data_IF_137124826772
#
_entry.id   IF_137124826772
#
_cell.length_a   1.000
_cell.length_b   1.000
_cell.length_c   1.000
_cell.angle_alpha   90.00
_cell.angle_beta   90.00
_cell.angle_gamma   90.00
#
_symmetry.space_group_name_H-M   'P 1'
#
loop_
_entity.id
_entity.type
_entity.pdbx_description
1 polymer ?
#
# COMPACT_ATOMS: atom_id res chain seq x y z
N UNK A 1 -16.99 3.53 -3.94
CA UNK A 1 -17.30 2.34 -4.33
C UNK A 1 -16.67 1.85 -5.46
N UNK A 2 -15.86 0.51 -5.51
CA UNK A 2 -14.82 -0.13 -6.09
C UNK A 2 -13.50 -0.66 -5.61
N UNK A 3 -13.62 -1.18 -4.38
CA UNK A 3 -12.59 -2.55 -4.11
C UNK A 3 -12.85 -3.45 -5.25
N UNK A 4 -11.52 -3.74 -6.13
CA UNK A 4 -11.64 -5.12 -6.79
C UNK A 4 -10.87 -6.17 -5.70
N UNK A 5 -11.05 -7.37 -5.36
CA UNK A 5 -10.38 -8.09 -5.73
C UNK A 5 -9.77 -9.23 -6.55
N UNK A 6 -9.02 -9.05 -6.73
CA UNK A 6 -8.61 -10.20 -8.20
C UNK A 6 -7.64 -10.69 -7.80
N UNK A 7 -8.27 -12.15 -8.11
CA UNK A 7 -7.51 -13.08 -7.72
C UNK A 7 -6.23 -13.73 -9.23
N UNK A 8 -5.34 -13.82 -8.76
CA UNK A 8 -4.39 -14.26 -10.00
C UNK A 8 -3.64 -15.78 -9.60
N UNK A 9 -3.79 -16.65 -9.96
CA UNK A 9 -3.47 -18.11 -8.86
C UNK A 9 -3.86 -18.02 -7.69
N UNK A 10 -2.96 -18.42 -6.95
CA UNK A 10 -2.85 -18.39 -5.35
C UNK A 10 -2.98 -17.25 -4.87
N UNK A 11 -2.67 -15.72 -5.61
CA UNK A 11 -1.98 -14.60 -5.12
C UNK A 11 -3.79 -13.61 -5.13
N UNK A 12 -3.47 -12.90 -4.09
CA UNK A 12 -4.93 -12.15 -3.82
C UNK A 12 -3.86 -10.74 -4.07
N UNK A 13 -5.14 -9.83 -5.02
CA UNK A 13 -4.65 -8.72 -4.87
C UNK A 13 -6.14 -7.74 -4.81
N UNK A 14 -5.58 -6.86 -4.15
CA UNK A 14 -6.49 -5.34 -3.72
C UNK A 14 -5.87 -4.65 -4.78
N UNK A 15 -6.80 -3.79 -5.34
CA UNK A 15 -6.74 -3.26 -6.53
C UNK A 15 -8.28 -1.73 -6.08
N UNK A 16 -7.34 -0.97 -5.73
CA UNK A 16 -8.53 0.41 -5.28
C UNK A 16 -7.74 1.59 -6.02
N UNK A 17 -8.86 2.76 -5.94
CA UNK A 17 -7.96 3.67 -6.62
C UNK A 17 -8.79 5.17 -5.73
N UNK A 18 -9.42 4.73 -4.64
CA UNK A 18 -9.68 5.29 -3.36
C UNK A 18 -8.61 6.12 -2.86
N UNK A 19 -8.74 7.42 -2.57
CA UNK A 19 -7.89 7.96 -1.94
C UNK A 19 -7.90 7.72 -0.43
N UNK A 20 -8.45 6.69 0.03
CA UNK A 20 -8.12 6.53 1.21
C UNK A 20 -8.62 5.01 1.12
N UNK A 21 -7.62 4.04 1.92
CA UNK A 21 -7.40 2.72 2.22
C UNK A 21 -7.16 2.00 2.92
N UNK A 22 -8.35 1.41 3.76
CA UNK A 22 -7.63 0.65 4.48
C UNK A 22 -6.41 -1.31 4.71
N UNK A 23 -5.78 -1.06 4.91
CA UNK A 23 -4.75 -2.50 4.86
C UNK A 23 -4.57 -3.10 5.86
N UNK A 24 -4.88 -4.04 6.35
CA UNK A 24 -4.46 -4.46 7.72
C UNK A 24 -4.07 -3.74 8.60
N UNK A 25 -5.09 -2.54 9.19
CA UNK A 25 -5.22 -1.84 10.24
C UNK A 25 -4.04 -0.51 10.16
N UNK A 26 -3.37 -0.24 8.66
CA UNK A 26 -2.94 0.43 8.24
C UNK A 26 -3.66 1.57 7.59
N UNK A 27 -4.08 2.55 7.60
CA UNK A 27 -4.42 3.83 6.93
C UNK A 27 -3.95 4.56 5.54
N UNK A 28 -4.13 4.24 4.69
CA UNK A 28 -3.21 5.06 3.20
C UNK A 28 -3.69 6.50 2.63
N UNK A 29 -4.01 7.20 3.18
CA UNK A 29 -4.05 8.80 2.26
C UNK A 29 -3.70 9.26 0.76
N UNK A 30 -4.16 9.33 -0.11
CA UNK A 30 -3.62 9.05 -1.27
C UNK A 30 -3.62 10.13 -2.40
N UNK A 31 -3.14 10.93 -3.09
CA UNK A 31 -3.64 12.09 -4.29
C UNK A 31 -4.16 11.82 -5.04
N UNK A 32 -5.21 12.25 -5.68
CA UNK A 32 -6.42 11.98 -6.60
C UNK A 32 -5.80 11.39 -7.65
N UNK A 33 -6.31 9.97 -8.26
CA UNK A 33 -5.87 9.94 -9.58
C UNK A 33 -4.21 8.69 -9.49
N UNK A 34 -4.18 8.57 -8.11
CA UNK A 34 -3.40 7.26 -7.53
C UNK A 34 -4.13 5.99 -8.02
N UNK A 35 -2.94 5.24 -8.07
CA UNK A 35 -3.55 3.82 -8.14
C UNK A 35 -3.12 2.66 -7.14
N UNK A 36 -3.59 2.14 -5.84
CA UNK A 36 -3.06 1.05 -4.99
C UNK A 36 -3.32 0.15 -5.51
N UNK A 37 -2.01 -1.51 -5.20
CA UNK A 37 -1.97 -2.67 -5.21
C UNK A 37 -1.87 -2.81 -4.16
N UNK A 38 -2.45 -3.50 -3.39
CA UNK A 38 -2.03 -4.51 -2.16
C UNK A 38 -1.98 -5.65 -2.76
N UNK A 39 -0.48 -6.34 -2.68
CA UNK A 39 -0.60 -7.98 -2.75
C UNK A 39 -0.18 -8.76 -1.99
N UNK A 40 -0.58 -10.07 -1.69
CA UNK A 40 -0.52 -11.17 -0.52
C UNK A 40 0.83 -11.75 -1.51
N UNK A 41 2.04 -11.55 -1.32
CA UNK A 41 3.42 -12.15 -1.89
C UNK A 41 3.42 -13.73 -1.09
N UNK A 42 3.36 -14.82 -1.83
CA UNK A 42 3.01 -16.09 -1.49
C UNK A 42 4.42 -16.15 -0.79
N UNK A 43 4.33 -16.65 0.43
CA UNK A 43 5.22 -17.30 1.24
C UNK A 43 6.75 -16.40 1.49
N UNK A 44 7.16 -15.65 2.60
CA UNK A 44 6.11 -16.27 3.51
C UNK A 44 4.65 -15.24 3.44
N UNK A 45 3.93 -16.29 4.02
CA UNK A 45 2.25 -15.96 3.88
C UNK A 45 2.56 -14.64 5.00
N UNK A 46 3.05 -14.27 5.42
CA UNK A 46 3.60 -12.52 6.54
C UNK A 46 3.53 -11.06 6.18
N UNK A 47 3.79 -10.88 4.59
CA UNK A 47 4.16 -10.01 4.04
C UNK A 47 3.23 -9.69 3.26
N UNK A 48 3.18 -8.37 3.03
CA UNK A 48 1.91 -8.03 1.96
C UNK A 48 2.85 -6.72 1.13
N UNK A 49 3.05 -6.78 -0.37
CA UNK A 49 3.54 -6.04 -0.98
C UNK A 49 2.73 -5.20 -1.54
N UNK A 50 2.74 -3.81 -1.38
CA UNK A 50 1.98 -2.65 -1.44
C UNK A 50 2.77 -1.40 -2.35
N UNK A 51 2.14 -1.42 -3.83
CA UNK A 51 2.82 -0.40 -4.70
C UNK A 51 1.84 0.23 -4.96
N UNK A 52 2.26 1.92 -4.90
CA UNK A 52 1.32 2.88 -5.28
C UNK A 52 1.18 3.28 -6.93
N UNK A 53 0.52 3.20 -7.97
CA UNK A 53 1.09 4.07 -9.43
C UNK A 53 0.10 5.28 -9.37
N UNK A 54 0.67 6.37 -10.29
CA UNK A 54 0.37 7.38 -11.01
C UNK A 54 -0.08 7.05 -12.15
N UNK A 55 -1.18 6.81 -13.22
CA UNK A 55 -1.33 6.43 -14.61
C UNK A 55 -0.17 5.14 -14.38
N UNK A 56 0.33 4.95 -15.29
CA UNK A 56 1.55 3.60 -15.45
C UNK A 56 2.39 3.46 -14.56
N UNK A 57 3.04 4.45 -14.07
CA UNK A 57 4.22 4.79 -13.19
C UNK A 57 4.53 4.47 -11.63
N UNK A 58 5.05 3.27 -11.49
CA UNK A 58 5.47 3.47 -9.50
C UNK A 58 5.95 4.27 -8.98
N UNK A 59 5.10 4.94 -8.09
CA UNK A 59 5.56 6.04 -7.25
C UNK A 59 5.99 5.67 -5.97
N UNK A 60 5.48 4.27 -5.37
CA UNK A 60 6.08 3.87 -4.19
C UNK A 60 5.66 2.43 -3.93
N UNK A 61 6.82 1.96 -3.31
CA UNK A 61 6.99 0.30 -2.64
C UNK A 61 7.13 0.41 -1.42
N UNK A 62 6.11 -0.85 -0.72
CA UNK A 62 5.80 -0.62 0.74
C UNK A 62 5.74 -2.00 1.14
N UNK A 63 6.39 -2.80 2.16
CA UNK A 63 5.36 -3.88 2.59
C UNK A 63 5.25 -3.88 4.13
N UNK A 64 4.16 -4.23 4.19
CA UNK A 64 3.56 -4.79 5.64
C UNK A 64 4.05 -6.40 5.75
N UNK A 65 4.78 -6.77 6.91
CA UNK A 65 5.60 -7.30 7.56
C UNK A 65 4.35 -8.07 8.62
N UNK A 66 4.51 -9.21 9.07
CA UNK A 66 3.83 -9.78 9.99
C UNK A 66 5.08 -10.29 10.58
N UNK A 67 5.38 -9.45 12.45
CA UNK A 67 6.47 -10.27 13.04
C UNK A 67 5.91 -10.12 14.08
N UNK A 68 6.00 -11.38 14.89
CA UNK A 68 6.04 -12.05 15.97
C UNK A 68 4.74 -11.18 16.65
N UNK A 69 3.47 -11.41 15.61
CA UNK A 69 1.88 -11.10 16.18
C UNK A 69 2.01 -9.26 15.70
N UNK A 70 2.91 -8.72 15.64
CA UNK A 70 2.81 -7.23 14.71
C UNK A 70 2.90 -6.55 13.65
N UNK A 71 2.71 -6.55 12.92
CA UNK A 71 2.73 -5.78 11.87
C UNK A 71 3.50 -4.55 11.79
N UNK A 72 4.96 -5.10 10.59
CA UNK A 72 6.29 -3.63 10.55
C UNK A 72 5.49 -3.37 9.25
N UNK A 73 5.83 -2.16 9.57
CA UNK A 73 5.69 -1.16 7.78
C UNK A 73 7.14 -1.00 7.00
N UNK A 74 7.57 -0.90 6.26
CA UNK A 74 8.56 -1.16 5.19
C UNK A 74 8.43 0.26 4.23
N UNK A 75 8.89 1.19 4.11
CA UNK A 75 8.85 1.69 3.26
C UNK A 75 10.12 1.38 2.58
N UNK A 76 9.47 1.18 1.30
CA UNK A 76 11.55 0.53 0.25
C UNK A 76 11.85 1.81 -0.69
N UNK A 77 10.77 2.64 -1.74
CA UNK A 77 11.14 3.21 -2.52
C UNK A 77 10.11 4.34 -2.36
N UNK A 78 10.43 5.87 -2.46
CA UNK A 78 9.67 6.59 -2.86
C UNK A 78 9.53 7.66 -4.14
N UNK A 79 9.15 8.14 -4.78
CA UNK A 79 9.42 8.89 -6.37
C UNK A 79 9.91 10.11 -5.62
N UNK A 80 10.61 10.89 -6.13
CA UNK A 80 11.04 12.16 -6.17
C UNK A 80 10.18 13.37 -5.94
N UNK A 81 8.85 13.26 -6.15
CA UNK A 81 8.14 14.16 -6.63
C UNK A 81 6.45 14.12 -5.53
N UNK A 82 6.73 13.01 -4.65
CA UNK A 82 5.93 12.89 -3.40
C UNK A 82 7.08 12.56 -1.87
N UNK A 83 5.75 13.27 -1.45
CA UNK A 83 6.18 13.59 0.19
C UNK A 83 5.98 12.66 0.63
N UNK A 84 6.00 11.59 1.69
CA UNK A 84 5.08 10.75 2.89
C UNK A 84 5.60 11.10 3.75
N UNK A 85 4.39 11.38 4.84
CA UNK A 85 4.26 10.95 6.29
C UNK A 85 3.53 9.99 6.74
N UNK A 86 4.29 9.56 7.95
CA UNK A 86 4.14 8.37 8.81
C UNK A 86 3.52 8.15 9.94
N UNK A 87 2.26 8.30 10.41
CA UNK A 87 1.78 8.76 12.16
C UNK A 87 1.65 7.63 12.58
N UNK A 88 3.01 6.74 13.25
CA UNK A 88 2.80 5.64 13.78
C UNK A 88 1.63 5.50 14.62
N UNK A 89 1.21 6.12 15.36
CA UNK A 89 0.19 5.99 16.29
C UNK A 89 -0.89 5.92 15.60
N UNK A 90 -1.99 6.21 15.05
CA UNK A 90 -2.79 6.08 13.91
C UNK A 90 -2.53 4.92 13.02
N UNK A 91 -1.33 4.86 12.72
CA UNK A 91 -1.16 3.55 11.34
C UNK A 91 -1.49 4.31 10.35
N UNK A 92 -1.01 6.05 9.85
CA UNK A 92 -1.65 6.51 8.88
C UNK A 92 -0.54 6.71 8.20
N UNK A 93 -0.26 6.10 6.60
CA UNK A 93 0.38 7.23 5.71
C UNK A 93 -0.56 7.86 5.11
N UNK A 94 0.45 8.97 4.54
CA UNK A 94 0.02 10.07 3.84
C UNK A 94 0.90 10.46 2.83
N UNK A 95 0.08 10.63 1.53
CA UNK A 95 0.89 10.81 0.23
C UNK A 95 0.54 12.19 -0.08
N UNK A 96 1.80 12.93 -0.81
CA UNK A 96 1.04 14.38 -0.69
C UNK A 96 2.36 14.36 -2.34
N UNK A 97 1.69 15.29 -3.25
CA UNK A 97 2.60 15.49 -4.82
C UNK A 97 3.04 16.96 -3.96
N UNK A 98 4.65 17.09 -4.27
CA UNK A 98 5.25 17.95 -4.14
C UNK A 98 4.80 19.81 -4.95
#
# INVERSE_FOLDING_TARGET
>A
MGEHMILLGKRHFLHAQQQNIQVKGWRFCLPAGCRFIATRDGYPENDHAISLFKKSEKIAQMILRRSNGEFQFIMEAVSSDYAVEIIGLSKTVVFQEK
#
